data_IF_803174475688
#
_entry.id   IF_803174475688
#
_cell.length_a   1.000
_cell.length_b   1.000
_cell.length_c   1.000
_cell.angle_alpha   90.00
_cell.angle_beta   90.00
_cell.angle_gamma   90.00
#
_symmetry.space_group_name_H-M   'P 1'
#
loop_
_entity.id
_entity.type
_entity.pdbx_description
1 polymer ?
#
# COMPACT_ATOMS: atom_id res chain seq x y z
N UNK A 1 7.83 4.68 13.96
CA UNK A 1 8.70 6.01 13.90
C UNK A 1 9.72 6.88 13.40
N UNK A 2 11.02 6.35 14.22
CA UNK A 2 12.10 7.06 13.88
C UNK A 2 12.92 6.72 13.24
N UNK A 3 12.52 5.41 12.31
CA UNK A 3 13.66 4.69 11.08
C UNK A 3 13.69 5.65 9.70
N UNK A 4 13.06 6.63 9.61
CA UNK A 4 13.26 7.54 8.33
C UNK A 4 13.77 9.02 8.50
N UNK A 5 13.74 8.86 10.18
CA UNK A 5 14.10 10.69 10.28
C UNK A 5 15.68 10.63 9.47
N UNK A 6 16.48 9.76 9.78
CA UNK A 6 17.85 9.47 8.88
C UNK A 6 18.09 8.92 7.75
N UNK A 7 17.07 8.37 7.57
CA UNK A 7 17.60 7.81 5.78
C UNK A 7 17.86 8.84 4.74
N UNK A 8 19.06 9.34 4.86
CA UNK A 8 19.45 10.03 3.86
C UNK A 8 20.55 8.93 2.17
N UNK A 9 19.72 7.67 2.45
CA UNK A 9 20.19 6.26 1.54
C UNK A 9 19.82 7.02 0.14
N UNK A 10 21.17 7.26 -0.74
CA UNK A 10 20.92 8.01 -2.03
C UNK A 10 20.02 6.99 -2.99
N UNK A 11 19.17 5.91 -2.39
CA UNK A 11 18.99 4.77 -3.25
C UNK A 11 17.22 5.61 -3.71
N UNK A 12 16.69 6.25 -3.26
CA UNK A 12 15.47 6.97 -3.76
C UNK A 12 15.66 8.35 -3.88
N UNK A 13 15.86 9.00 -5.31
CA UNK A 13 16.31 9.74 -5.74
C UNK A 13 15.23 11.28 -5.47
N UNK A 14 13.93 11.22 -5.19
CA UNK A 14 13.05 11.87 -4.96
C UNK A 14 13.04 11.56 -3.00
N UNK A 15 13.31 13.20 -2.79
CA UNK A 15 13.39 13.50 -1.52
C UNK A 15 11.75 12.94 -1.41
N UNK A 16 10.85 12.43 -0.37
CA UNK A 16 9.49 11.97 -0.41
C UNK A 16 8.97 13.27 0.71
N UNK A 17 8.54 14.04 0.47
CA UNK A 17 7.86 15.00 0.74
C UNK A 17 6.97 14.44 1.94
N UNK A 18 6.55 14.82 3.29
CA UNK A 18 5.68 14.31 4.34
C UNK A 18 4.60 15.02 3.76
N UNK A 19 4.03 14.59 3.55
CA UNK A 19 1.73 14.76 3.50
C UNK A 19 1.69 15.17 4.90
N UNK A 20 1.41 16.22 5.06
CA UNK A 20 0.55 16.15 6.78
C UNK A 20 -0.76 15.93 7.16
N UNK A 21 -0.99 15.86 6.07
CA UNK A 21 -2.92 15.10 6.16
C UNK A 21 -3.20 13.89 5.85
N UNK A 22 -2.12 12.99 5.84
CA UNK A 22 -1.86 11.37 5.65
C UNK A 22 -1.17 10.85 6.74
N UNK A 23 -2.45 9.67 7.18
CA UNK A 23 -1.70 8.94 7.97
C UNK A 23 -0.36 8.41 7.57
N UNK A 24 0.78 7.72 8.27
CA UNK A 24 1.71 6.89 7.86
C UNK A 24 2.09 5.81 8.61
N UNK A 25 1.94 4.20 7.91
CA UNK A 25 2.72 3.19 8.36
C UNK A 25 3.96 3.21 9.47
N UNK A 26 3.96 2.14 10.31
CA UNK A 26 5.17 2.17 10.82
C UNK A 26 6.72 2.72 10.19
N UNK A 27 6.48 2.35 8.51
CA UNK A 27 7.84 2.13 8.22
C UNK A 27 7.83 3.81 7.45
N UNK A 28 6.70 4.48 7.81
CA UNK A 28 6.83 6.05 7.06
C UNK A 28 6.22 6.24 5.75
N UNK A 29 5.40 5.01 5.39
CA UNK A 29 4.93 5.31 4.06
C UNK A 29 3.22 5.73 4.18
N UNK A 30 3.25 6.58 3.05
CA UNK A 30 1.68 7.36 3.24
C UNK A 30 0.88 6.58 2.82
N UNK A 31 -0.46 6.77 3.59
CA UNK A 31 -1.65 5.49 3.54
C UNK A 31 -2.55 6.37 2.92
N UNK A 32 -2.77 5.82 1.59
CA UNK A 32 -3.62 7.07 0.45
C UNK A 32 -4.27 6.42 -0.47
N UNK A 33 -5.45 5.84 0.16
CA UNK A 33 -6.30 5.49 -1.09
C UNK A 33 -7.33 5.93 -2.08
N UNK A 34 -7.02 7.67 -1.96
CA UNK A 34 -7.52 8.32 -2.59
C UNK A 34 -6.73 8.81 -3.81
N UNK A 35 -5.22 8.22 -3.51
CA UNK A 35 -3.65 9.02 -4.10
C UNK A 35 -3.98 7.56 -4.84
N UNK A 36 -4.54 6.45 -4.98
CA UNK A 36 -4.77 5.40 -5.63
C UNK A 36 -5.76 5.33 -7.24
N UNK A 37 -6.85 5.72 -6.73
CA UNK A 37 -7.51 5.87 -7.58
C UNK A 37 -7.45 7.50 -8.43
N UNK A 38 -6.88 8.49 -7.77
CA UNK A 38 -6.19 9.64 -8.63
C UNK A 38 -5.18 8.59 -9.69
N UNK A 39 -4.42 8.09 -9.12
CA UNK A 39 -3.17 7.49 -10.39
C UNK A 39 -4.13 6.93 -11.23
N UNK A 40 -5.05 5.83 -10.98
CA UNK A 40 -5.73 4.82 -11.88
C UNK A 40 -6.29 6.13 -12.96
N UNK A 41 -6.96 7.05 -12.85
CA UNK A 41 -7.89 7.78 -13.89
C UNK A 41 -6.36 8.66 -14.90
N UNK A 42 -5.37 9.12 -13.88
CA UNK A 42 -4.45 9.99 -15.03
C UNK A 42 -3.82 8.55 -15.59
N UNK A 43 -3.85 7.57 -15.22
CA UNK A 43 -3.13 6.59 -15.96
C UNK A 43 -3.83 5.68 -17.36
N UNK A 44 -5.18 5.89 -16.97
CA UNK A 44 -6.23 5.65 -17.95
C UNK A 44 -6.48 6.65 -18.94
N UNK A 45 -6.47 8.00 -18.20
CA UNK A 45 -6.83 9.11 -19.29
C UNK A 45 -5.77 9.35 -20.22
N UNK A 46 -4.62 9.14 -19.56
CA UNK A 46 -3.68 9.21 -20.54
C UNK A 46 -3.06 7.59 -21.88
N UNK A 47 -3.86 7.21 -21.43
CA UNK A 47 -3.20 5.55 -21.88
C UNK A 47 -4.39 4.88 -23.00
N UNK A 48 -6.05 5.12 -22.28
CA UNK A 48 -6.79 4.29 -22.02
C UNK A 48 -6.58 2.75 -22.38
N UNK A 49 -5.70 2.31 -21.70
CA UNK A 49 -5.97 0.69 -21.75
C UNK A 49 -6.20 0.11 -20.25
N UNK A 50 -7.23 -1.13 -20.33
CA UNK A 50 -7.08 -1.48 -19.45
C UNK A 50 -6.10 -1.82 -18.02
N UNK A 51 -6.41 -1.37 -17.16
CA UNK A 51 -5.52 -1.64 -15.61
C UNK A 51 -5.42 -3.12 -14.72
N UNK A 52 -4.53 -3.28 -14.30
CA UNK A 52 -4.50 -4.87 -13.33
C UNK A 52 -3.44 -4.04 -12.14
N UNK A 53 -4.01 -4.22 -11.03
CA UNK A 53 -3.36 -4.17 -10.09
C UNK A 53 -2.27 -5.08 -9.57
N UNK A 54 -1.04 -5.47 -10.11
CA UNK A 54 -0.79 -6.19 -9.54
C UNK A 54 -0.03 -6.44 -8.14
N UNK A 55 0.39 -4.96 -7.55
CA UNK A 55 0.73 -5.30 -6.03
C UNK A 55 -0.18 -4.01 -4.98
N UNK A 56 -1.00 -4.33 -4.04
CA UNK A 56 -1.47 -3.52 -3.17
C UNK A 56 -1.25 -4.47 -1.89
N UNK A 57 -0.81 -3.65 -0.61
CA UNK A 57 -0.67 -4.62 0.63
C UNK A 57 0.26 -3.07 1.66
N UNK A 58 0.25 -4.06 3.03
CA UNK A 58 0.51 -3.11 3.95
C UNK A 58 1.13 -4.40 4.71
N UNK A 59 2.35 -3.92 5.23
CA UNK A 59 3.43 -4.01 6.07
C UNK A 59 3.38 -4.01 7.37
N UNK A 60 2.57 -4.91 8.16
CA UNK A 60 2.95 -4.38 9.60
C UNK A 60 3.18 -5.68 10.53
N UNK A 61 3.80 -5.09 11.97
CA UNK A 61 3.75 -6.06 12.85
C UNK A 61 2.83 -6.77 13.33
N UNK A 62 2.75 -7.99 13.46
CA UNK A 62 1.82 -9.36 13.27
C UNK A 62 1.87 -9.61 15.22
N UNK A 63 0.84 -10.05 15.55
CA UNK A 63 1.24 -10.23 16.71
C UNK A 63 0.27 -11.53 17.21
N UNK A 64 1.12 -12.74 17.70
CA UNK A 64 0.19 -13.99 18.29
C UNK A 64 -0.79 -13.81 19.27
N UNK A 65 -2.30 -13.66 19.11
CA UNK A 65 -3.29 -13.85 19.92
C UNK A 65 -3.26 -15.21 21.59
N UNK A 66 -3.32 -14.86 22.43
CA UNK A 66 -3.44 -16.04 23.24
C UNK A 66 -3.53 -17.33 22.97
N UNK A 67 -4.67 -17.42 21.94
CA UNK A 67 -5.37 -18.56 21.08
C UNK A 67 -4.52 -19.35 20.32
N UNK A 68 -3.44 -18.68 19.65
CA UNK A 68 -2.40 -19.17 18.43
C UNK A 68 -3.27 -18.17 17.24
N UNK A 69 -4.13 -17.40 17.28
CA UNK A 69 -4.55 -16.41 16.00
C UNK A 69 -4.00 -14.92 15.98
N UNK A 70 -3.60 -14.23 14.75
CA UNK A 70 -2.96 -13.30 14.51
C UNK A 70 -4.62 -12.53 13.65
N UNK A 71 -4.44 -11.29 14.77
CA UNK A 71 -5.94 -10.42 14.24
C UNK A 71 -5.27 -9.08 13.61
N UNK A 72 -5.71 -9.12 12.27
CA UNK A 72 -4.35 -8.89 11.61
C UNK A 72 -5.56 -6.92 11.41
N UNK A 73 -6.23 -6.74 11.93
CA UNK A 73 -7.50 -5.49 11.71
C UNK A 73 -6.99 -4.46 10.79
N UNK A 74 -5.72 -3.80 11.25
CA UNK A 74 -5.15 -2.52 10.49
C UNK A 74 -5.04 -2.98 9.01
N UNK A 75 -4.39 -4.34 8.45
CA UNK A 75 -4.48 -4.52 7.42
C UNK A 75 -5.41 -4.89 6.46
N UNK A 76 -6.34 -5.95 6.94
CA UNK A 76 -7.87 -5.48 6.74
C UNK A 76 -8.83 -4.17 6.41
N UNK A 77 -8.43 -3.47 7.39
CA UNK A 77 -8.68 -1.86 6.97
C UNK A 77 -8.24 -1.32 6.08
N UNK A 78 -6.96 -1.22 6.03
CA UNK A 78 -5.66 -0.47 4.67
C UNK A 78 -6.76 -1.10 3.31
N UNK A 79 -6.50 -2.96 3.09
CA UNK A 79 -7.13 -3.21 2.26
C UNK A 79 -8.40 -2.67 1.63
N UNK A 80 -9.52 -3.13 2.62
CA UNK A 80 -10.78 -2.50 2.07
C UNK A 80 -10.79 -0.84 1.86
N UNK A 81 -9.85 0.18 2.54
CA UNK A 81 -10.28 1.51 1.63
C UNK A 81 -9.49 1.43 0.92
N UNK A 82 -8.49 0.85 0.17
CA UNK A 82 -8.14 1.19 -1.06
C UNK A 82 -9.10 0.12 -2.15
N UNK A 83 -9.63 -1.11 -1.41
CA UNK A 83 -10.91 -1.86 -2.48
C UNK A 83 -11.87 -0.93 -2.98
N UNK A 84 -12.24 -0.07 -1.46
CA UNK A 84 -13.41 1.10 -1.86
C UNK A 84 -12.96 2.18 -3.36
N UNK A 85 -12.03 2.45 -2.73
CA UNK A 85 -10.99 3.49 -4.33
C UNK A 85 -11.10 2.74 -5.76
N UNK A 86 -10.56 1.81 -5.69
CA UNK A 86 -10.70 0.96 -6.31
C UNK A 86 -11.93 0.96 -7.03
N UNK A 87 -12.90 0.49 -6.64
CA UNK A 87 -14.58 0.23 -7.04
C UNK A 87 -14.88 1.73 -7.33
N UNK A 88 -14.41 2.75 -6.72
CA UNK A 88 -15.08 3.91 -7.33
C UNK A 88 -14.24 4.62 -8.67
N UNK A 89 -12.94 4.04 -8.70
CA UNK A 89 -12.22 4.27 -10.36
C UNK A 89 -12.82 3.68 -11.12
N UNK A 90 -13.24 2.09 -10.79
CA UNK A 90 -14.72 1.41 -11.85
C UNK A 90 -15.78 2.75 -12.02
N UNK A 91 -16.18 2.64 -11.13
CA UNK A 91 -17.27 3.99 -11.70
C UNK A 91 -17.21 4.75 -12.13
N UNK A 92 -15.40 5.53 -12.47
CA UNK A 92 -15.00 6.72 -13.16
C UNK A 92 -15.32 6.39 -14.31
N UNK A 93 -15.26 4.61 -14.91
CA UNK A 93 -15.25 4.30 -15.89
C UNK A 93 -13.42 3.60 -16.69
N UNK A 94 -13.01 3.10 -15.52
CA UNK A 94 -11.65 2.75 -15.95
C UNK A 94 -11.77 1.17 -16.14
N UNK A 95 -11.59 0.35 -16.67
CA UNK A 95 -11.77 -0.65 -17.21
C UNK A 95 -10.50 -1.96 -16.48
N UNK A 96 -10.71 -1.85 -14.93
CA UNK A 96 -9.99 -2.47 -14.04
C UNK A 96 -9.93 -4.23 -14.50
N UNK A 97 -9.23 -4.90 -14.38
CA UNK A 97 -9.44 -6.26 -14.92
C UNK A 97 -8.90 -7.26 -13.65
N UNK A 98 -8.70 -7.00 -12.54
CA UNK A 98 -8.00 -7.99 -11.58
C UNK A 98 -7.60 -6.98 -10.73
N UNK A 99 -6.83 -7.32 -9.45
CA UNK A 99 -6.19 -6.90 -8.62
C UNK A 99 -5.63 -8.16 -7.65
N UNK A 100 -4.42 -8.01 -7.54
CA UNK A 100 -3.33 -8.96 -6.45
C UNK A 100 -3.22 -8.20 -5.10
N UNK A 101 -3.10 -8.37 -4.16
CA UNK A 101 -2.87 -8.70 -2.82
C UNK A 101 -1.69 -8.98 -2.57
N UNK A 102 -1.05 -7.92 -1.42
CA UNK A 102 1.17 -8.32 -1.51
C UNK A 102 0.84 -8.80 0.03
N UNK A 103 1.36 -9.46 0.72
CA UNK A 103 2.33 -11.00 -0.24
C UNK A 103 0.93 -12.17 0.28
N UNK A 104 0.88 -13.45 -0.62
CA UNK A 104 0.16 -14.34 -0.31
C UNK A 104 0.35 -14.99 1.15
N UNK A 105 1.56 -14.74 1.84
CA UNK A 105 2.38 -15.42 2.18
C UNK A 105 3.22 -14.66 3.07
N UNK A 106 4.20 -14.38 4.14
CA UNK A 106 4.94 -14.03 4.74
C UNK A 106 6.29 -14.16 4.10
N UNK A 107 7.11 -13.49 3.43
CA UNK A 107 8.19 -13.55 2.86
C UNK A 107 9.16 -12.38 3.36
N UNK A 108 10.37 -12.31 2.93
CA UNK A 108 11.23 -11.88 3.20
C UNK A 108 11.53 -10.14 2.28
N UNK A 109 11.49 -9.04 3.15
CA UNK A 109 11.68 -7.87 2.39
C UNK A 109 13.23 -7.54 1.58
N UNK A 110 13.01 -7.64 0.43
CA UNK A 110 13.91 -7.41 -0.58
C UNK A 110 14.86 -6.39 -0.29
N UNK A 111 14.13 -4.82 0.01
CA UNK A 111 14.88 -3.66 0.54
C UNK A 111 16.08 -3.54 2.10
N UNK A 112 14.82 -4.15 3.00
CA UNK A 112 15.58 -4.21 4.32
C UNK A 112 15.64 -5.54 5.31
N UNK A 113 15.60 -6.41 4.31
CA UNK A 113 16.13 -8.08 4.94
C UNK A 113 14.92 -8.20 6.00
N UNK A 114 13.43 -7.39 6.31
CA UNK A 114 13.33 -7.48 7.12
C UNK A 114 12.28 -9.26 7.17
N UNK A 115 12.53 -9.91 8.37
CA UNK A 115 12.22 -11.25 8.67
C UNK A 115 11.29 -11.11 9.61
N UNK A 116 11.19 -10.06 10.43
CA UNK A 116 9.80 -9.93 11.58
C UNK A 116 8.84 -9.56 10.56
N UNK A 117 7.49 -9.89 10.82
CA UNK A 117 6.13 -9.79 10.38
C UNK A 117 5.99 -10.10 11.64
#
# INVERSE_FOLDING_TARGET
>A
AEMNANNSSAANVVKSLRNPYLQVSDWGWGIDPLGLRITMNMMYDRYQKPLFLVENGLGAKDEFAANGEINDDYRISYLREHIRAMGEAIADGIPLMGYTTWGCIDLVSASTGEMSK
#
